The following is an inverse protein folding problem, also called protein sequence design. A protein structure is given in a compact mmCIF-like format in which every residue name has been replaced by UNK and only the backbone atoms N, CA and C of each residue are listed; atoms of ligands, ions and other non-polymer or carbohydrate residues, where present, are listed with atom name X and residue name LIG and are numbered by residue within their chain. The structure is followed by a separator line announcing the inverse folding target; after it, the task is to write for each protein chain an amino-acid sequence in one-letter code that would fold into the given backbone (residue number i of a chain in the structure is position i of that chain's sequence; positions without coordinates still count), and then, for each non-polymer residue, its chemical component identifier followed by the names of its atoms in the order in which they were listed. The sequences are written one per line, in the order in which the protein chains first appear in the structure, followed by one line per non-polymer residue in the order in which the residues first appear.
data_IF_322891992610
#
_entry.id   IF_322891992610
#
_cell.length_a   1.000
_cell.length_b   1.000
_cell.length_c   1.000
_cell.angle_alpha   90.00
_cell.angle_beta   90.00
_cell.angle_gamma   90.00
#
_symmetry.space_group_name_H-M   'P 1'
#
loop_
_entity.id
_entity.type
_entity.pdbx_description
1 polymer ?
#
# COMPACT_ATOMS: atom_id res chain seq x y z
N UNK A 1 10.46 23.53 8.70
CA UNK A 1 11.09 23.59 7.18
C UNK A 1 10.48 22.09 6.87
N UNK A 2 9.35 22.66 6.02
CA UNK A 2 8.64 21.47 4.84
C UNK A 2 9.53 21.06 3.79
N UNK A 3 10.34 20.00 3.86
CA UNK A 3 10.75 19.62 2.61
C UNK A 3 10.05 19.17 1.43
N UNK A 4 10.37 19.87 0.41
CA UNK A 4 9.43 20.47 -1.12
C UNK A 4 9.94 19.73 -1.90
N UNK A 5 10.83 18.47 -1.62
CA UNK A 5 10.63 17.61 -2.73
C UNK A 5 9.29 16.98 -3.62
N UNK A 6 9.48 17.23 -4.75
CA UNK A 6 7.98 16.63 -5.17
C UNK A 6 7.30 15.57 -4.89
N UNK A 7 6.32 15.40 -4.90
CA UNK A 7 5.86 14.21 -4.22
C UNK A 7 5.25 13.47 -5.40
N UNK A 8 5.50 12.23 -5.63
CA UNK A 8 4.66 11.41 -6.64
C UNK A 8 3.16 10.95 -6.07
N UNK A 9 2.56 11.55 -7.17
CA UNK A 9 0.80 11.42 -6.60
C UNK A 9 -0.12 12.00 -6.87
N UNK A 10 -1.59 11.42 -6.57
CA UNK A 10 -2.55 12.37 -7.34
C UNK A 10 -3.48 12.66 -6.24
N UNK A 11 -3.70 13.79 -6.35
CA UNK A 11 -3.93 14.86 -5.52
C UNK A 11 -5.38 15.13 -6.07
N UNK A 12 -6.12 15.15 -5.32
CA UNK A 12 -7.72 15.32 -5.08
C UNK A 12 -8.36 16.17 -4.46
N UNK A 13 -9.04 17.52 -4.78
CA UNK A 13 -9.87 18.41 -3.96
C UNK A 13 -11.44 18.29 -4.26
N UNK A 14 -11.93 17.87 -2.87
CA UNK A 14 -13.37 18.13 -2.88
C UNK A 14 -13.71 19.43 -2.11
N UNK A 15 -15.46 19.81 -2.37
CA UNK A 15 -15.86 21.12 -1.36
C UNK A 15 -16.84 20.43 -0.39
N UNK A 16 -16.87 20.40 0.87
CA UNK A 16 -17.86 19.86 1.96
C UNK A 16 -18.55 21.08 2.90
N UNK A 17 -19.49 21.82 2.19
CA UNK A 17 -20.00 23.03 2.71
C UNK A 17 -18.89 24.11 2.69
N UNK A 18 -18.05 24.59 3.65
CA UNK A 18 -17.76 25.88 4.09
C UNK A 18 -15.98 25.31 4.05
N UNK A 19 -16.01 24.23 4.17
CA UNK A 19 -14.43 23.64 3.99
C UNK A 19 -14.12 22.82 2.24
N UNK A 20 -12.62 23.14 2.03
CA UNK A 20 -12.05 22.07 1.27
C UNK A 20 -11.17 21.42 1.34
N UNK A 21 -11.50 20.46 0.78
CA UNK A 21 -10.78 19.26 1.66
C UNK A 21 -9.45 18.60 0.24
N UNK A 22 -7.93 18.68 0.48
CA UNK A 22 -7.13 17.89 -0.22
C UNK A 22 -7.23 16.42 0.30
N UNK A 23 -7.03 15.61 -0.60
CA UNK A 23 -6.34 14.37 -0.46
C UNK A 23 -4.94 14.26 -1.19
N UNK A 24 -4.13 13.46 -0.54
CA UNK A 24 -3.23 12.83 -1.51
C UNK A 24 -2.91 11.29 -1.85
N UNK A 25 -2.95 10.64 -2.82
CA UNK A 25 -2.92 9.20 -3.12
C UNK A 25 -1.23 9.25 -3.99
N UNK A 26 -0.21 8.60 -3.07
CA UNK A 26 0.54 8.22 -4.09
C UNK A 26 0.69 7.53 -5.26
N UNK A 27 1.30 7.34 -6.25
CA UNK A 27 1.09 6.38 -7.70
C UNK A 27 1.99 5.04 -7.14
N UNK A 28 0.81 4.14 -8.24
CA UNK A 28 1.62 2.19 -8.22
C UNK A 28 0.32 1.69 -7.77
N UNK A 29 0.52 0.18 -8.39
CA UNK A 29 -0.56 -0.43 -8.67
C UNK A 29 -1.01 -1.01 -7.14
N UNK A 30 -0.63 -0.78 -6.26
CA UNK A 30 -1.30 -1.05 -5.01
C UNK A 30 -1.67 0.37 -3.90
N UNK A 31 -1.60 1.75 -4.92
CA UNK A 31 -2.22 2.88 -4.79
C UNK A 31 -3.69 2.88 -3.39
N UNK A 32 -3.82 2.59 -2.64
CA UNK A 32 -5.06 2.35 -1.96
C UNK A 32 -5.58 3.90 -1.42
N UNK A 33 -6.23 3.88 -0.52
CA UNK A 33 -6.74 4.80 0.18
C UNK A 33 -6.08 5.87 0.12
N UNK A 34 -6.19 7.50 0.29
CA UNK A 34 -5.46 8.63 0.69
C UNK A 34 -4.87 8.36 1.58
N UNK A 35 -3.26 8.89 1.96
CA UNK A 35 -2.65 8.88 2.18
C UNK A 35 -2.70 10.29 3.62
N UNK A 36 -2.71 11.03 3.10
CA UNK A 36 -3.02 12.28 3.75
C UNK A 36 -3.95 12.75 3.34
N UNK A 37 -4.99 13.64 4.39
CA UNK A 37 -6.32 14.43 4.48
C UNK A 37 -5.77 15.92 5.12
N UNK A 38 -5.97 17.03 3.68
CA UNK A 38 -5.70 18.27 4.79
C UNK A 38 -7.07 19.07 4.65
N UNK A 39 -7.72 19.50 5.44
CA UNK A 39 -8.84 20.51 5.63
C UNK A 39 -8.80 21.42 6.10
N UNK A 40 -9.03 22.59 5.30
CA UNK A 40 -8.98 23.99 5.05
C UNK A 40 -10.28 24.91 5.20
N UNK A 41 -10.59 25.91 5.56
CA UNK A 41 -11.60 27.00 5.58
C UNK A 41 -11.53 27.11 3.59
N UNK A 42 -12.23 27.60 2.88
CA UNK A 42 -12.53 27.36 1.31
C UNK A 42 -12.77 29.37 1.49
N UNK A 43 -12.05 29.68 0.23
CA UNK A 43 -12.04 31.08 0.17
C UNK A 43 -13.24 31.79 0.54
N UNK A 44 -14.08 30.86 -0.19
CA UNK A 44 -15.82 30.86 -0.43
C UNK A 44 -16.56 30.83 0.96
N UNK A 45 -15.80 30.17 1.73
CA UNK A 45 -16.71 29.79 3.44
C UNK A 45 -17.61 30.77 3.69
N UNK A 46 -18.62 30.43 4.48
CA UNK A 46 -19.04 31.43 5.59
C UNK A 46 -18.48 31.60 6.63
N UNK A 47 -17.74 32.40 7.25
CA UNK A 47 -16.89 33.03 8.39
C UNK A 47 -17.75 32.14 9.46
N UNK A 48 -18.95 32.46 9.84
CA UNK A 48 -20.16 32.35 10.81
C UNK A 48 -19.95 30.42 11.08
N UNK A 49 -20.43 29.87 10.00
CA UNK A 49 -19.99 28.55 9.58
C UNK A 49 -18.18 27.92 10.03
N UNK A 50 -17.85 28.46 9.36
CA UNK A 50 -15.69 28.14 9.54
C UNK A 50 -15.57 28.22 11.26
N UNK A 51 -16.57 29.53 12.13
CA UNK A 51 -16.25 29.72 13.43
C UNK A 51 -16.95 28.48 14.34
N UNK A 52 -17.64 27.97 13.54
CA UNK A 52 -18.29 25.94 14.50
C UNK A 52 -17.23 25.03 14.24
N UNK A 53 -16.56 25.14 13.30
CA UNK A 53 -15.61 24.41 13.44
C UNK A 53 -16.01 22.95 12.36
N UNK A 54 -14.79 22.17 12.44
CA UNK A 54 -15.36 20.43 11.11
C UNK A 54 -16.20 19.87 12.39
N UNK A 55 -17.12 19.84 11.60
CA UNK A 55 -18.48 18.81 11.85
C UNK A 55 -18.11 17.40 12.08
N UNK A 56 -18.80 16.21 12.77
CA UNK A 56 -18.79 14.73 12.30
C UNK A 56 -19.43 14.61 10.77
N UNK A 57 -20.24 15.44 10.75
CA UNK A 57 -20.96 15.41 9.07
C UNK A 57 -19.90 15.44 8.19
N UNK A 58 -19.18 16.62 8.41
CA UNK A 58 -18.54 16.82 7.14
C UNK A 58 -17.21 16.01 7.43
N UNK A 59 -16.98 15.14 8.13
CA UNK A 59 -15.69 14.14 8.48
C UNK A 59 -16.54 13.21 7.16
N UNK A 60 -17.45 12.62 7.84
CA UNK A 60 -18.12 11.71 7.18
C UNK A 60 -18.61 11.69 5.37
N UNK A 61 -18.39 12.91 4.63
CA UNK A 61 -18.47 13.21 3.83
C UNK A 61 -17.32 13.17 2.59
N UNK A 62 -16.35 12.46 3.43
CA UNK A 62 -14.75 12.94 3.02
C UNK A 62 -14.67 11.62 1.83
N UNK A 63 -14.47 11.85 0.97
CA UNK A 63 -14.43 10.77 -0.03
C UNK A 63 -13.43 10.39 0.10
N UNK A 64 -12.64 9.22 0.45
CA UNK A 64 -11.73 8.09 0.32
C UNK A 64 -11.45 7.22 -0.29
N UNK A 65 -12.56 6.59 -0.59
CA UNK A 65 -12.59 5.83 -2.08
C UNK A 65 -11.83 6.74 -3.61
N UNK A 66 -10.98 5.53 -4.33
CA UNK A 66 -10.49 6.12 -5.35
C UNK A 66 -12.10 6.39 -6.06
N UNK A 67 -12.14 7.80 -6.72
CA UNK A 67 -13.23 7.97 -7.58
C UNK A 67 -13.28 6.98 -9.17
N UNK A 68 -14.54 6.62 -9.89
CA UNK A 68 -13.58 5.82 -11.11
C UNK A 68 -13.20 6.30 -12.22
N UNK A 69 -13.25 7.78 -12.54
CA UNK A 69 -12.69 8.73 -13.47
C UNK A 69 -11.29 8.92 -13.09
N UNK A 70 -10.68 8.74 -11.76
CA UNK A 70 -9.21 8.96 -11.48
C UNK A 70 -8.57 7.92 -11.33
N UNK A 71 -8.86 6.42 -11.55
CA UNK A 71 -8.69 5.30 -12.24
C UNK A 71 -7.85 5.14 -13.29
N UNK A 72 -8.45 5.77 -14.49
CA UNK A 72 -7.48 6.37 -15.53
C UNK A 72 -6.66 6.55 -15.59
N UNK A 73 -6.85 7.55 -14.83
CA UNK A 73 -5.71 8.73 -14.63
C UNK A 73 -4.07 8.44 -13.97
N UNK A 74 -4.51 7.46 -12.72
CA UNK A 74 -3.17 6.42 -11.72
C UNK A 74 -2.94 5.48 -12.74
N UNK A 75 -3.87 4.39 -13.97
CA UNK A 75 -2.99 3.42 -14.83
C UNK A 75 -2.35 3.93 -15.82
N UNK A 76 -2.15 5.01 -16.26
CA UNK A 76 -1.63 6.13 -17.37
C UNK A 76 -0.26 6.68 -16.53
N UNK A 77 -0.28 6.95 -15.37
CA UNK A 77 0.99 7.57 -14.94
C UNK A 77 1.42 6.53 -14.14
N UNK A 78 0.97 5.34 -13.87
CA UNK A 78 1.63 3.86 -13.71
C UNK A 78 2.61 3.53 -14.44
N UNK A 79 2.97 4.17 -15.47
CA UNK A 79 3.79 3.25 -17.17
C UNK A 79 5.43 3.05 -16.41
N UNK A 80 5.82 3.69 -15.02
CA UNK A 80 6.73 2.42 -14.89
C UNK A 80 6.18 1.64 -13.66
N UNK A 81 6.91 0.19 -14.41
CA UNK A 81 6.54 -1.24 -13.92
C UNK A 81 6.61 -1.15 -12.35
N UNK A 82 5.48 -1.35 -11.79
CA UNK A 82 4.51 -1.11 -10.19
C UNK A 82 5.82 -2.08 -9.60
N UNK A 83 7.03 -1.30 -8.78
CA UNK A 83 8.19 -2.31 -7.63
C UNK A 83 6.57 -2.12 -6.48
N UNK A 84 7.13 -3.61 -6.37
CA UNK A 84 6.10 -3.70 -4.44
C UNK A 84 7.40 -4.84 -4.26
N UNK A 85 7.79 -3.95 -2.85
CA UNK A 85 8.95 -4.08 -2.21
C UNK A 85 10.15 -4.14 -3.01
N UNK A 86 10.07 -2.70 -4.17
CA UNK A 86 11.34 -3.14 -4.85
C UNK A 86 11.81 -3.69 -5.37
N UNK A 87 10.93 -4.81 -5.64
CA UNK A 87 11.43 -5.75 -7.43
C UNK A 87 9.88 -5.43 -7.80
N UNK A 88 10.04 -6.03 -9.04
CA UNK A 88 8.76 -5.74 -10.28
C UNK A 88 7.82 -6.99 -9.23
N UNK A 89 6.18 -6.40 -9.53
CA UNK A 89 5.19 -7.52 -9.36
C UNK A 89 5.86 -9.10 -10.02
N UNK A 90 5.61 -9.41 -10.99
CA UNK A 90 6.16 -10.48 -11.51
C UNK A 90 7.24 -11.26 -10.93
N UNK A 91 8.45 -10.49 -10.67
CA UNK A 91 9.58 -11.29 -9.58
C UNK A 91 9.05 -11.33 -8.67
N UNK A 92 7.98 -10.78 -7.59
CA UNK A 92 7.21 -11.33 -6.57
C UNK A 92 6.11 -12.55 -6.56
N UNK A 93 5.70 -11.83 -7.81
CA UNK A 93 4.72 -13.00 -8.36
C UNK A 93 5.67 -14.99 -8.35
N UNK A 94 6.65 -14.75 -9.37
CA UNK A 94 7.50 -15.84 -9.03
C UNK A 94 8.29 -15.98 -8.47
N UNK A 95 8.56 -15.90 -7.42
CA UNK A 95 8.60 -15.91 -5.99
C UNK A 95 7.69 -16.81 -5.54
N UNK A 96 6.72 -16.28 -5.13
CA UNK A 96 5.39 -16.64 -4.36
C UNK A 96 5.03 -17.92 -4.91
N UNK A 97 5.04 -18.02 -6.35
CA UNK A 97 4.18 -19.03 -6.96
C UNK A 97 5.64 -20.38 -7.41
N UNK A 98 6.68 -19.89 -7.80
CA UNK A 98 7.63 -20.69 -7.55
C UNK A 98 8.32 -21.52 -6.62
N UNK A 99 7.46 -21.16 -5.31
CA UNK A 99 8.43 -21.43 -4.04
C UNK A 99 7.71 -23.00 -4.08
N UNK A 100 8.53 -24.10 -4.26
CA UNK A 100 8.47 -25.38 -4.27
C UNK A 100 8.02 -26.01 -2.37
N UNK A 101 8.50 -25.11 -1.71
CA UNK A 101 8.70 -25.32 0.04
C UNK A 101 8.63 -23.86 0.46
N UNK A 102 8.20 -23.95 2.14
CA UNK A 102 7.94 -22.74 2.33
C UNK A 102 9.35 -22.50 2.93
N UNK A 103 9.86 -22.04 2.26
CA UNK A 103 11.50 -21.27 3.16
C UNK A 103 11.45 -19.85 3.64
N UNK A 104 12.04 -19.59 4.29
CA UNK A 104 12.77 -18.09 4.69
C UNK A 104 12.23 -16.88 3.79
N UNK A 105 13.08 -17.11 2.83
CA UNK A 105 12.86 -15.95 1.44
C UNK A 105 11.10 -15.71 1.03
N UNK A 106 10.36 -17.13 1.02
CA UNK A 106 9.19 -17.10 0.64
C UNK A 106 8.34 -16.51 1.54
N UNK A 107 8.32 -16.71 3.20
CA UNK A 107 7.79 -15.93 4.21
C UNK A 107 8.25 -14.43 4.25
N UNK A 108 9.61 -14.46 4.16
CA UNK A 108 9.62 -12.96 4.03
C UNK A 108 9.19 -11.94 3.03
N UNK A 109 9.14 -12.66 1.43
CA UNK A 109 8.30 -11.88 0.28
C UNK A 109 6.50 -11.93 0.64
N UNK A 110 6.09 -13.00 0.85
CA UNK A 110 4.76 -13.32 1.51
C UNK A 110 3.97 -12.16 2.39
N UNK A 111 4.88 -12.18 3.15
CA UNK A 111 4.93 -11.27 4.57
C UNK A 111 4.77 -9.78 3.80
N UNK A 112 5.62 -9.04 3.31
CA UNK A 112 5.70 -8.08 2.52
C UNK A 112 4.53 -7.59 1.85
N UNK A 113 4.24 -8.48 0.92
CA UNK A 113 3.42 -7.93 0.06
C UNK A 113 2.14 -8.02 0.78
N UNK A 114 1.78 -8.99 1.34
CA UNK A 114 0.38 -8.75 2.46
C UNK A 114 0.51 -7.58 3.42
N UNK A 115 1.81 -7.10 3.89
CA UNK A 115 1.41 -5.79 4.61
C UNK A 115 1.88 -5.21 3.63
N UNK A 116 1.60 -4.92 2.43
CA UNK A 116 1.49 -3.86 1.66
C UNK A 116 -0.14 -3.90 1.42
N UNK A 117 -0.52 -4.99 0.88
CA UNK A 117 -2.12 -4.67 1.18
C UNK A 117 -3.18 -4.28 2.32
N UNK A 118 -2.56 -4.53 3.50
CA UNK A 118 -2.69 -3.83 4.70
C UNK A 118 -3.04 -2.72 4.61
N UNK A 119 -1.54 -2.29 4.38
CA UNK A 119 -1.18 -0.68 4.39
C UNK A 119 -1.82 0.77 3.49
N UNK A 120 -2.13 -0.58 2.40
CA UNK A 120 -3.41 0.31 1.70
C UNK A 120 -4.97 0.22 1.40
N UNK A 121 -5.22 -0.51 2.73
CA UNK A 121 -6.66 -0.55 3.31
C UNK A 121 -7.33 -1.06 2.16
N UNK A 122 -6.96 -2.76 1.83
CA UNK A 122 -7.44 -3.45 1.52
C UNK A 122 -8.59 -4.20 2.59
N UNK A 123 -9.40 -4.22 2.36
CA UNK A 123 -10.12 -4.76 3.13
C UNK A 123 -10.88 -6.29 3.67
N UNK A 124 -10.28 -7.19 2.60
CA UNK A 124 -9.99 -8.42 2.87
C UNK A 124 -8.48 -8.55 2.76
N UNK A 125 -7.44 -8.64 2.92
CA UNK A 125 -5.92 -8.62 2.07
C UNK A 125 -5.74 -10.38 1.80
N UNK A 126 -6.08 -11.48 2.50
CA UNK A 126 -5.80 -12.47 2.79
C UNK A 126 -6.63 -13.24 1.13
N UNK A 127 -8.19 -12.33 0.90
CA UNK A 127 -9.17 -13.09 0.11
C UNK A 127 -8.39 -12.43 -1.72
N UNK A 128 -7.35 -11.19 -1.19
CA UNK A 128 -6.92 -10.50 -2.39
C UNK A 128 -5.84 -10.86 -2.91
N UNK A 129 -4.91 -11.37 -1.86
CA UNK A 129 -3.75 -12.85 -2.08
C UNK A 129 -4.10 -13.59 -2.94
N UNK A 130 -4.88 -14.67 -2.37
CA UNK A 130 -5.38 -15.61 -3.27
C UNK A 130 -5.98 -15.73 -4.07
N UNK A 131 -6.85 -14.26 -5.15
CA UNK A 131 -6.67 -14.12 -6.02
C UNK A 131 -5.68 -14.08 -7.28
N UNK A 132 -4.44 -12.87 -6.25
CA UNK A 132 -3.53 -12.58 -6.49
C UNK A 132 -2.52 -13.95 -7.37
N UNK A 133 -2.15 -14.74 -6.03
CA UNK A 133 -1.30 -15.60 -6.47
C UNK A 133 -1.90 -17.65 -6.50
N UNK A 134 -3.32 -17.63 -6.67
CA UNK A 134 -3.48 -18.59 -6.95
C UNK A 134 -3.60 -19.51 -5.54
N UNK A 135 -3.08 -18.60 -4.80
CA UNK A 135 -3.03 -20.07 -3.38
C UNK A 135 -3.98 -19.96 -2.71
N UNK A 136 -4.88 -20.66 -1.90
CA UNK A 136 -5.80 -21.07 -1.46
C UNK A 136 -5.71 -20.03 0.23
N UNK A 137 -6.96 -19.45 0.74
CA UNK A 137 -6.93 -18.87 2.04
C UNK A 137 -6.31 -19.33 3.31
N UNK A 138 -6.50 -20.41 3.06
CA UNK A 138 -6.20 -21.48 4.45
C UNK A 138 -4.86 -21.72 4.16
N UNK A 139 -4.14 -21.98 3.41
CA UNK A 139 -2.79 -22.16 3.02
C UNK A 139 -2.09 -20.94 3.16
N UNK A 140 -2.46 -19.81 3.13
CA UNK A 140 -2.02 -18.35 2.88
C UNK A 140 -2.08 -18.07 4.54
N UNK A 141 -3.12 -18.12 5.06
CA UNK A 141 -3.32 -18.37 6.99
C UNK A 141 -2.36 -18.74 7.27
N UNK A 142 -1.81 -20.53 7.08
CA UNK A 142 -0.54 -21.03 7.55
C UNK A 142 0.66 -20.38 7.51
N UNK A 143 0.78 -19.96 6.40
CA UNK A 143 1.85 -19.11 5.67
C UNK A 143 2.35 -17.84 6.79
N UNK A 144 1.39 -17.15 7.33
CA UNK A 144 1.56 -15.81 6.99
C UNK A 144 1.40 -16.44 8.71
N UNK A 145 0.77 -17.63 9.43
CA UNK A 145 1.52 -17.89 10.85
C UNK A 145 2.74 -18.23 11.19
N UNK A 146 3.04 -19.01 10.09
CA UNK A 146 4.40 -19.66 9.86
C UNK A 146 5.32 -18.42 9.86
N UNK A 147 5.08 -17.40 9.24
CA UNK A 147 6.03 -16.32 9.27
C UNK A 147 6.26 -15.20 10.53
N UNK A 148 4.68 -15.50 11.19
CA UNK A 148 4.88 -14.59 12.68
C UNK A 148 5.83 -15.65 13.31
N UNK A 149 5.73 -16.85 13.44
CA UNK A 149 6.40 -17.96 14.50
C UNK A 149 7.97 -17.74 14.03
N UNK A 150 8.05 -17.63 12.99
CA UNK A 150 9.92 -17.18 11.93
C UNK A 150 10.34 -16.05 12.54
N UNK A 151 9.51 -15.04 13.01
CA UNK A 151 10.06 -13.56 13.38
C UNK A 151 10.03 -12.83 11.87
N UNK A 152 9.47 -12.96 10.95
CA UNK A 152 9.35 -11.95 9.83
C UNK A 152 8.03 -11.13 9.69
N UNK A 153 7.09 -11.96 10.68
CA UNK A 153 5.87 -10.62 10.68
C UNK A 153 5.68 -10.71 12.41
N UNK A 154 5.28 -8.90 12.61
CA UNK A 154 4.70 -9.24 13.87
C UNK A 154 3.52 -9.63 14.00
N UNK A 155 3.33 -9.70 15.48
CA UNK A 155 1.26 -10.66 16.37
C UNK A 155 0.73 -9.30 16.50
N UNK A 156 -0.18 -9.15 15.50
CA UNK A 156 -0.90 -7.71 16.07
C UNK A 156 -2.15 -9.11 16.73
N UNK A 157 -2.96 -8.28 17.55
CA UNK A 157 -4.13 -9.08 18.06
C UNK A 157 -5.42 -8.44 17.98
N UNK A 158 -6.29 -9.08 17.52
CA UNK A 158 -7.79 -9.11 16.64
C UNK A 158 -8.06 -8.31 15.71
N UNK A 159 -7.25 -8.54 15.10
CA UNK A 159 -6.94 -7.84 13.54
C UNK A 159 -6.13 -8.34 12.54
N UNK A 160 -6.74 -8.54 11.17
CA UNK A 160 -5.94 -8.45 9.97
C UNK A 160 -4.50 -7.13 10.34
N UNK A 161 -2.97 -7.65 10.03
CA UNK A 161 -2.02 -6.89 9.90
C UNK A 161 -1.18 -7.18 10.54
N UNK A 162 0.06 -6.36 11.01
CA UNK A 162 1.36 -6.65 11.27
C UNK A 162 2.31 -5.63 10.58
N UNK A 163 3.53 -5.55 11.35
CA UNK A 163 4.44 -5.13 10.52
C UNK A 163 5.67 -6.16 10.06
N UNK A 164 6.48 -6.10 9.49
CA UNK A 164 7.33 -6.39 8.49
C UNK A 164 8.59 -6.22 10.00
N UNK A 165 9.55 -7.13 10.26
CA UNK A 165 10.47 -6.94 11.33
C UNK A 165 11.53 -6.66 10.64
N UNK A 166 12.65 -6.24 11.24
CA UNK A 166 14.19 -6.28 10.87
C UNK A 166 14.70 -7.21 9.99
N UNK A 167 14.51 -8.30 10.70
CA UNK A 167 14.78 -9.88 9.49
C UNK A 167 13.85 -9.83 8.53
N UNK A 168 12.72 -9.62 8.29
CA UNK A 168 12.20 -9.53 7.07
C UNK A 168 12.75 -8.38 6.51
N UNK A 169 12.91 -7.48 6.46
CA UNK A 169 13.89 -6.39 6.02
C UNK A 169 14.74 -6.76 5.29
N UNK A 170 15.79 -7.02 6.02
CA UNK A 170 17.32 -7.69 5.50
C UNK A 170 17.19 -8.29 4.85
N UNK A 171 15.91 -9.44 4.75
CA UNK A 171 15.60 -10.52 3.82
C UNK A 171 15.79 -9.98 2.47
N UNK A 172 14.66 -9.06 2.61
CA UNK A 172 14.00 -8.65 1.38
C UNK A 172 14.83 -7.41 0.35
N UNK A 173 15.76 -6.75 1.35
CA UNK A 173 17.23 -6.45 0.98
C UNK A 173 18.12 -7.45 -0.10
N UNK A 174 18.16 -8.47 0.47
CA UNK A 174 18.92 -9.39 -0.41
C UNK A 174 18.38 -10.06 -1.23
N UNK A 175 16.94 -10.18 -1.08
CA UNK A 175 16.69 -10.75 -2.40
C UNK A 175 17.00 -9.50 -4.16
N UNK A 176 16.78 -8.19 -3.21
CA UNK A 176 16.77 -7.16 -4.32
C UNK A 176 18.05 -7.01 -4.81
N UNK A 177 18.80 -7.53 -4.01
CA UNK A 177 20.47 -7.48 -4.67
C UNK A 177 20.83 -8.25 -5.71
N UNK A 178 20.73 -9.13 -5.37
CA UNK A 178 20.35 -10.93 -6.36
C UNK A 178 19.78 -10.50 -7.61
N UNK A 179 18.61 -10.25 -7.49
CA UNK A 179 17.79 -9.78 -9.01
C UNK A 179 18.83 -8.44 -9.86
N UNK A 180 19.29 -7.39 -8.97
CA UNK A 180 19.42 -6.50 -9.48
C UNK A 180 21.42 -6.94 -10.07
N UNK A 181 22.25 -7.70 -9.94
CA UNK A 181 23.22 -7.87 -10.40
C UNK A 181 23.36 -9.02 -11.06
N UNK A 182 22.47 -8.83 -12.34
CA UNK A 182 22.23 -9.84 -13.48
C UNK A 182 22.93 -9.55 -14.66
N UNK A 183 22.90 -8.04 -14.62
CA UNK A 183 23.74 -7.35 -15.73
C UNK A 183 24.86 -6.78 -15.63
N UNK A 184 25.79 -7.51 -15.64
CA UNK A 184 27.25 -7.20 -16.15
C UNK A 184 28.11 -8.48 -16.59
N UNK A 185 27.85 -8.99 -17.79
CA UNK A 185 28.60 -9.68 -18.45
C UNK A 185 28.69 -8.87 -19.81
N UNK A 186 29.69 -8.09 -20.23
CA UNK A 186 30.27 -7.78 -21.40
C UNK A 186 31.16 -8.26 -22.12
N UNK A 187 31.48 -9.40 -22.49
CA UNK A 187 32.89 -9.44 -23.49
C UNK A 187 33.67 -8.02 -24.17
#
# INVERSE_FOLDING_TARGET
MTDNSPREGLTTMQRIGPWKVTTFRPHGFMAGGPREVHIEPAEDGDPQEIARGISSTVLRQIVTTTPAQDRAQLREQAVQEPEVLGMSVDAVLDHIQGARRVTDEYLAVLSGFYVRLVEIGVRAPIQDLEVITGTKQATLKGHLRAARQRGFLTKVEGKAGGQLTDKAVEMLKGIKVANGAGDVRQP
#
